data_IF_297296845130
#
_entry.id   IF_297296845130
#
_cell.length_a   1.000
_cell.length_b   1.000
_cell.length_c   1.000
_cell.angle_alpha   90.00
_cell.angle_beta   90.00
_cell.angle_gamma   90.00
#
_symmetry.space_group_name_H-M   'P 1'
#
loop_
_entity.id
_entity.type
_entity.pdbx_description
1 polymer ?
#
# COMPACT_ATOMS: atom_id res chain seq x y z
N UNK A 1 -46.70 -25.05 -30.66
CA UNK A 1 -46.31 -23.40 -30.53
C UNK A 1 -44.93 -23.29 -30.03
N UNK A 2 -44.49 -22.24 -30.98
CA UNK A 2 -43.33 -21.80 -29.71
C UNK A 2 -43.26 -21.15 -28.41
N UNK A 3 -42.04 -21.47 -27.83
CA UNK A 3 -41.87 -21.00 -26.44
C UNK A 3 -42.25 -19.48 -26.07
N UNK A 4 -42.70 -18.69 -25.21
CA UNK A 4 -42.50 -17.82 -24.86
C UNK A 4 -40.87 -16.98 -24.57
N UNK A 5 -41.30 -16.26 -25.82
CA UNK A 5 -39.79 -15.15 -25.79
C UNK A 5 -39.72 -14.94 -24.35
N UNK A 6 -38.48 -15.29 -23.94
CA UNK A 6 -37.88 -14.58 -22.55
C UNK A 6 -38.18 -12.76 -22.49
N UNK A 7 -38.49 -12.78 -20.91
CA UNK A 7 -38.88 -10.99 -21.70
C UNK A 7 -37.49 -10.65 -21.28
N UNK A 8 -36.96 -9.67 -22.56
CA UNK A 8 -35.77 -9.32 -22.48
C UNK A 8 -35.92 -7.63 -21.45
N UNK A 9 -35.14 -8.41 -20.42
CA UNK A 9 -34.94 -7.21 -19.55
C UNK A 9 -33.61 -6.39 -19.71
N UNK A 10 -34.04 -5.28 -20.57
CA UNK A 10 -33.12 -4.46 -20.73
C UNK A 10 -32.26 -3.87 -19.37
N UNK A 11 -30.87 -4.31 -19.22
CA UNK A 11 -30.70 -3.31 -17.85
C UNK A 11 -31.18 -2.20 -17.36
N UNK A 12 -31.66 -1.70 -16.79
CA UNK A 12 -31.93 -0.21 -16.34
C UNK A 12 -31.01 0.01 -16.17
N UNK A 13 -30.80 1.48 -17.07
CA UNK A 13 -29.71 1.93 -16.90
C UNK A 13 -29.40 2.88 -15.63
N UNK A 14 -28.49 2.40 -14.97
CA UNK A 14 -28.62 3.08 -13.43
C UNK A 14 -28.03 4.63 -13.06
N UNK A 15 -28.63 5.39 -14.03
CA UNK A 15 -28.57 6.79 -14.46
C UNK A 15 -28.99 7.05 -13.79
N UNK A 16 -28.40 7.64 -12.24
CA UNK A 16 -29.16 9.27 -11.21
C UNK A 16 -28.48 9.12 -9.78
N UNK A 17 -28.29 10.27 -9.45
CA UNK A 17 -27.45 10.55 -8.04
C UNK A 17 -28.40 10.44 -7.22
N UNK A 18 -28.55 8.67 -7.00
CA UNK A 18 -29.21 8.37 -5.62
C UNK A 18 -28.92 8.24 -4.61
N UNK A 19 -29.03 8.05 -3.16
CA UNK A 19 -28.16 7.89 -2.54
C UNK A 19 -27.76 5.96 -1.82
N UNK A 20 -27.21 5.44 -1.44
CA UNK A 20 -26.54 4.34 -1.91
C UNK A 20 -25.86 3.54 -0.59
N UNK A 21 -26.54 2.66 -0.07
CA UNK A 21 -25.87 2.12 1.11
C UNK A 21 -24.42 0.86 0.68
N UNK A 22 -23.17 2.05 0.64
CA UNK A 22 -21.85 1.73 0.44
C UNK A 22 -21.03 0.85 1.35
N UNK A 23 -20.75 -0.43 0.72
CA UNK A 23 -20.55 -1.62 1.86
C UNK A 23 -19.35 -2.27 1.47
N UNK A 24 -18.88 -1.52 -0.05
CA UNK A 24 -17.43 -1.89 -0.51
C UNK A 24 -16.51 -0.92 -0.32
N UNK A 25 -16.38 -0.28 0.45
CA UNK A 25 -14.87 0.85 0.76
C UNK A 25 -13.91 -0.30 1.28
N UNK A 26 -13.85 -1.26 1.65
CA UNK A 26 -12.66 -2.34 1.71
C UNK A 26 -12.25 -2.75 0.10
N UNK A 27 -12.80 -2.39 -1.03
CA UNK A 27 -12.78 -2.79 -2.26
C UNK A 27 -12.23 -1.56 -2.97
N UNK A 28 -12.95 -0.16 -3.14
CA UNK A 28 -12.39 1.06 -3.21
C UNK A 28 -12.88 1.76 -2.22
N UNK A 29 -12.02 2.60 -1.59
CA UNK A 29 -12.86 3.90 -0.79
C UNK A 29 -13.61 4.94 -1.37
N UNK A 30 -14.69 5.65 -0.45
CA UNK A 30 -15.18 6.60 -1.25
C UNK A 30 -14.24 8.25 -0.90
N UNK A 31 -14.64 8.92 -2.33
CA UNK A 31 -13.96 10.00 -2.60
C UNK A 31 -13.95 10.77 -1.38
N UNK A 32 -12.79 11.23 -0.71
CA UNK A 32 -13.28 12.67 0.25
C UNK A 32 -13.29 13.92 -0.68
N UNK A 33 -14.00 14.88 0.17
CA UNK A 33 -15.06 16.00 -0.67
C UNK A 33 -13.92 16.39 -1.09
N UNK A 34 -12.85 16.90 0.03
CA UNK A 34 -11.51 17.79 -0.48
C UNK A 34 -10.57 17.22 -1.99
N UNK A 35 -10.40 15.97 -1.92
CA UNK A 35 -9.85 15.36 -3.19
C UNK A 35 -9.75 16.14 -4.59
N UNK A 36 -10.76 16.45 -5.02
CA UNK A 36 -11.24 17.55 -6.03
C UNK A 36 -10.66 18.61 -6.03
N UNK A 37 -10.38 19.50 -5.30
CA UNK A 37 -9.99 21.09 -4.37
C UNK A 37 -8.46 21.00 -4.95
N UNK A 38 -7.73 19.68 -4.11
CA UNK A 38 -6.11 18.70 -4.38
C UNK A 38 -5.84 18.70 -5.18
N UNK A 39 -6.47 18.00 -6.50
CA UNK A 39 -6.19 17.78 -7.87
C UNK A 39 -6.40 19.33 -8.38
N UNK A 40 -7.02 20.40 -7.77
CA UNK A 40 -7.53 21.41 -8.85
C UNK A 40 -5.73 22.51 -8.68
N UNK A 41 -5.54 22.13 -7.54
CA UNK A 41 -4.30 23.34 -6.89
C UNK A 41 -2.98 22.44 -7.58
N UNK A 42 -3.10 20.96 -7.63
CA UNK A 42 -2.04 20.63 -8.30
C UNK A 42 -1.70 21.05 -10.14
N UNK A 43 -2.90 21.01 -10.43
CA UNK A 43 -3.01 21.09 -11.95
C UNK A 43 -3.20 23.38 -12.10
N UNK A 44 -3.00 23.47 -11.71
CA UNK A 44 -3.09 25.38 -11.20
C UNK A 44 -1.66 25.39 -10.95
N UNK A 45 -0.99 24.95 -10.16
CA UNK A 45 0.75 25.05 -10.20
C UNK A 45 1.28 24.65 -11.39
N UNK A 46 1.04 23.49 -11.88
CA UNK A 46 1.95 22.77 -13.23
C UNK A 46 1.03 23.76 -14.32
N UNK A 47 0.11 24.37 -14.23
CA UNK A 47 -0.51 25.63 -15.63
C UNK A 47 0.96 27.01 -15.61
N UNK A 48 0.96 27.19 -13.78
CA UNK A 48 1.42 28.39 -13.85
C UNK A 48 3.04 27.96 -13.84
N UNK A 49 3.37 27.25 -13.35
CA UNK A 49 4.68 27.44 -12.63
C UNK A 49 6.00 26.78 -13.79
N UNK A 50 5.09 25.04 -14.51
CA UNK A 50 5.73 23.88 -14.68
C UNK A 50 6.76 23.59 -13.86
N UNK A 51 8.09 23.42 -14.28
CA UNK A 51 9.15 22.64 -13.61
C UNK A 51 9.32 23.67 -12.84
N UNK A 52 9.62 24.43 -12.37
CA UNK A 52 9.32 25.33 -10.78
C UNK A 52 8.88 24.60 -9.75
N UNK A 53 7.67 24.10 -9.88
CA UNK A 53 7.00 23.36 -9.37
C UNK A 53 7.09 22.42 -8.13
N UNK A 54 8.72 21.66 -8.77
CA UNK A 54 9.44 20.61 -8.25
C UNK A 54 9.99 21.24 -6.57
N UNK A 55 10.29 22.57 -6.41
CA UNK A 55 10.32 23.07 -5.40
C UNK A 55 9.60 24.92 -4.83
N UNK A 56 9.04 25.25 -5.59
CA UNK A 56 8.29 26.39 -5.30
C UNK A 56 6.58 25.67 -5.80
N UNK A 57 6.09 25.72 -4.46
CA UNK A 57 4.54 25.53 -4.69
C UNK A 57 3.93 26.54 -3.52
N UNK A 58 2.95 26.98 -4.40
CA UNK A 58 1.96 27.87 -3.70
C UNK A 58 1.31 27.39 -2.02
N UNK A 59 0.89 26.15 -2.59
CA UNK A 59 0.22 25.19 -1.10
C UNK A 59 1.48 24.26 -0.68
N UNK A 60 2.30 24.44 -0.35
CA UNK A 60 3.50 24.26 0.06
C UNK A 60 3.45 22.90 0.26
N UNK A 61 3.55 21.96 -1.08
CA UNK A 61 3.79 20.64 -1.51
C UNK A 61 4.27 20.78 -2.95
N UNK A 62 6.01 20.77 -2.54
CA UNK A 62 6.94 20.91 -3.65
C UNK A 62 6.89 19.66 -4.56
N UNK A 63 6.98 19.38 -5.44
CA UNK A 63 6.35 18.09 -5.99
C UNK A 63 7.90 17.26 -5.59
N UNK A 64 9.50 17.39 -5.50
CA UNK A 64 10.36 16.69 -5.01
C UNK A 64 10.28 16.15 -3.77
N UNK A 65 9.40 16.64 -2.57
CA UNK A 65 9.10 16.09 -1.63
C UNK A 65 7.76 15.60 -1.56
N UNK A 66 6.95 15.52 -2.05
CA UNK A 66 5.74 15.28 -2.79
C UNK A 66 5.17 14.25 -1.33
N UNK A 67 6.17 13.26 -1.45
CA UNK A 67 6.08 11.70 -0.52
C UNK A 67 5.60 11.91 0.55
N UNK A 68 6.67 13.15 1.18
CA UNK A 68 6.77 13.55 2.72
C UNK A 68 5.82 14.22 3.40
N UNK A 69 4.47 14.80 2.76
CA UNK A 69 3.79 15.16 2.99
C UNK A 69 2.59 14.31 3.67
N UNK A 70 2.95 13.26 3.24
CA UNK A 70 2.15 11.45 4.16
C UNK A 70 2.79 11.10 4.81
N UNK A 71 3.90 10.93 5.17
CA UNK A 71 4.71 9.87 5.63
C UNK A 71 4.56 9.74 7.11
N UNK A 72 4.30 10.60 7.93
CA UNK A 72 4.39 11.60 8.74
C UNK A 72 2.87 10.00 9.85
N UNK A 73 1.41 10.90 8.78
CA UNK A 73 0.51 9.89 8.85
C UNK A 73 0.85 8.52 8.73
N UNK A 74 1.54 8.35 7.76
CA UNK A 74 1.64 6.83 7.55
C UNK A 74 2.54 6.21 7.72
N UNK A 75 3.22 6.47 8.78
CA UNK A 75 4.55 5.69 9.89
C UNK A 75 2.85 5.50 11.15
N UNK A 76 2.61 6.86 11.41
CA UNK A 76 1.34 6.70 12.71
C UNK A 76 0.59 5.31 12.19
N UNK A 77 -0.12 5.17 11.01
CA UNK A 77 -1.45 4.48 10.89
C UNK A 77 -0.71 2.78 10.94
N UNK A 78 0.42 2.75 10.32
CA UNK A 78 1.18 1.05 10.40
C UNK A 78 1.64 1.03 12.08
N UNK A 79 2.36 2.27 12.67
CA UNK A 79 2.85 1.78 13.98
C UNK A 79 4.52 1.99 13.81
N UNK A 80 4.64 3.09 12.79
CA UNK A 80 6.74 2.31 12.37
C UNK A 80 7.21 3.72 12.86
N UNK A 81 8.56 3.80 12.53
CA UNK A 81 9.30 5.41 12.46
C UNK A 81 8.79 5.89 11.40
N UNK A 82 9.42 6.79 11.00
CA UNK A 82 9.51 7.84 10.28
C UNK A 82 10.35 7.19 9.03
N UNK A 83 11.80 6.77 9.72
CA UNK A 83 12.26 6.16 8.50
C UNK A 83 12.71 4.60 8.14
N UNK A 84 11.27 4.11 8.49
CA UNK A 84 11.18 2.85 8.14
C UNK A 84 9.65 2.26 6.92
N UNK A 85 9.01 3.96 6.58
CA UNK A 85 8.20 4.02 5.80
C UNK A 85 8.45 4.75 4.37
N UNK A 86 8.27 4.30 3.27
CA UNK A 86 8.02 5.42 2.13
C UNK A 86 6.77 4.96 1.26
N UNK A 87 6.28 5.67 0.42
CA UNK A 87 4.77 5.78 -0.09
C UNK A 87 5.67 6.05 -1.76
N UNK A 88 5.52 4.97 -2.57
CA UNK A 88 5.29 4.68 -3.84
C UNK A 88 4.73 3.13 -4.27
N UNK A 89 5.11 3.50 -6.23
CA UNK A 89 4.53 2.48 -6.16
C UNK A 89 3.08 1.78 -6.60
N UNK A 90 2.67 0.96 -6.83
CA UNK A 90 1.44 0.04 -6.70
C UNK A 90 1.97 -1.29 -5.43
N UNK A 91 0.83 -1.70 -5.42
CA UNK A 91 1.56 -2.62 -3.88
C UNK A 91 2.15 -4.01 -4.91
N UNK A 92 1.87 -4.85 -5.64
CA UNK A 92 2.31 -5.90 -6.24
C UNK A 92 3.55 -5.12 -6.38
N UNK A 93 3.94 -4.09 -6.97
CA UNK A 93 5.44 -3.47 -7.26
C UNK A 93 5.98 -3.66 -6.40
N UNK A 94 5.51 -3.13 -5.01
CA UNK A 94 5.95 -3.12 -3.76
C UNK A 94 6.74 -4.21 -3.05
N UNK A 95 5.28 -5.19 -3.35
CA UNK A 95 5.89 -6.84 -2.97
C UNK A 95 7.33 -7.29 -3.65
N UNK A 96 7.17 -7.15 -5.06
CA UNK A 96 8.41 -7.32 -5.89
C UNK A 96 9.46 -6.49 -5.45
N UNK A 97 9.83 -5.62 -5.18
CA UNK A 97 10.65 -5.29 -4.49
C UNK A 97 11.10 -5.32 -2.88
N UNK A 98 10.37 -5.67 -1.75
CA UNK A 98 10.71 -6.71 -1.04
C UNK A 98 11.14 -7.84 -1.30
N UNK A 99 10.54 -9.06 -2.31
CA UNK A 99 11.37 -10.29 -2.48
C UNK A 99 12.80 -9.76 -3.21
N UNK A 100 12.75 -8.64 -4.13
CA UNK A 100 14.20 -8.95 -4.88
C UNK A 100 15.23 -8.61 -4.18
N UNK A 101 14.78 -7.77 -2.75
CA UNK A 101 15.88 -7.60 -1.58
C UNK A 101 15.87 -8.58 -0.53
N UNK A 102 15.19 -9.12 0.17
CA UNK A 102 15.26 -9.90 1.06
C UNK A 102 15.17 -11.95 0.52
N UNK A 103 14.79 -11.86 -0.28
CA UNK A 103 14.54 -13.38 -0.71
C UNK A 103 15.73 -13.98 -1.37
N UNK A 104 16.61 -14.46 -0.79
CA UNK A 104 17.90 -14.65 -0.91
C UNK A 104 18.18 -16.39 -0.64
N UNK A 105 17.45 -17.33 -1.49
CA UNK A 105 17.35 -18.47 -1.44
C UNK A 105 18.71 -19.12 -1.83
N UNK A 106 18.83 -20.15 -0.38
CA UNK A 106 19.92 -21.10 -0.35
C UNK A 106 19.63 -22.90 -0.32
N UNK A 107 20.58 -23.79 -1.01
CA UNK A 107 20.24 -25.09 -1.42
C UNK A 107 19.29 -25.66 0.13
N UNK A 108 19.51 -24.92 1.85
CA UNK A 108 19.10 -25.31 2.84
C UNK A 108 17.79 -24.45 3.39
N UNK A 109 17.65 -22.81 2.72
CA UNK A 109 16.66 -22.04 2.97
C UNK A 109 16.14 -21.59 1.91
N UNK A 110 15.47 -21.92 1.09
CA UNK A 110 14.56 -21.56 -0.13
C UNK A 110 12.82 -21.03 -0.32
N UNK A 111 12.45 -21.83 0.23
CA UNK A 111 10.90 -22.39 0.90
C UNK A 111 10.21 -20.86 1.14
N UNK A 112 9.36 -20.03 0.30
CA UNK A 112 8.15 -19.01 0.99
C UNK A 112 7.19 -19.45 1.71
N UNK A 113 6.54 -19.29 2.72
CA UNK A 113 5.33 -19.83 3.33
C UNK A 113 4.20 -18.94 3.34
N UNK A 114 3.19 -19.02 2.47
CA UNK A 114 2.52 -18.01 2.38
C UNK A 114 1.08 -19.16 2.89
N UNK A 115 -0.20 -18.48 3.53
CA UNK A 115 -1.76 -19.10 3.17
C UNK A 115 -2.00 -19.86 1.83
N UNK A 116 -2.62 -21.15 1.99
CA UNK A 116 -2.89 -21.21 1.06
C UNK A 116 -4.15 -20.50 0.60
N UNK A 117 -4.10 -20.04 -1.05
CA UNK A 117 -5.25 -18.95 -1.53
C UNK A 117 -4.49 -17.60 -1.01
N UNK A 118 -3.96 -17.05 -0.80
CA UNK A 118 -3.44 -16.02 -0.76
C UNK A 118 -3.99 -15.28 -1.83
N UNK A 119 -4.29 -13.72 -1.84
CA UNK A 119 -4.67 -13.31 -2.57
C UNK A 119 -4.78 -13.60 -4.48
N UNK A 120 -5.83 -14.10 -4.86
CA UNK A 120 -6.53 -13.41 -5.21
C UNK A 120 -7.75 -14.52 -4.56
N UNK A 121 -9.25 -13.85 -3.61
CA UNK A 121 -10.29 -14.21 -3.36
C UNK A 121 -10.79 -15.02 -2.12
N UNK A 122 -9.65 -16.03 -1.78
CA UNK A 122 -10.52 -16.49 -0.20
C UNK A 122 -10.09 -16.04 1.12
N UNK A 123 -9.12 -15.41 1.36
CA UNK A 123 -9.18 -14.32 2.58
C UNK A 123 -9.64 -12.92 2.76
N UNK A 124 -10.12 -12.46 1.38
CA UNK A 124 -10.82 -11.26 1.13
C UNK A 124 -11.66 -11.60 1.55
N UNK A 125 -12.04 -12.85 1.18
CA UNK A 125 -13.71 -13.39 2.27
C UNK A 125 -13.93 -13.36 3.19
N UNK A 126 -12.89 -14.04 3.65
CA UNK A 126 -13.39 -14.70 5.21
C UNK A 126 -13.14 -13.32 6.13
N UNK A 127 -12.56 -12.41 5.87
CA UNK A 127 -12.49 -11.22 7.29
C UNK A 127 -11.67 -11.87 8.38
N UNK A 128 -10.80 -13.07 8.19
CA UNK A 128 -9.87 -12.76 9.48
C UNK A 128 -8.56 -12.44 9.40
N UNK A 129 -8.73 -11.71 10.97
CA UNK A 129 -7.54 -11.28 11.31
C UNK A 129 -6.41 -12.33 11.60
N UNK A 130 -5.21 -12.02 11.05
CA UNK A 130 -3.90 -12.89 11.58
C UNK A 130 -3.24 -12.18 13.08
N UNK A 131 -2.93 -13.21 13.80
CA UNK A 131 -2.31 -12.53 15.02
C UNK A 131 -0.78 -12.45 14.37
N UNK A 132 -0.58 -11.38 13.40
CA UNK A 132 0.67 -11.01 12.97
C UNK A 132 1.96 -10.92 13.86
N UNK A 133 1.55 -10.43 15.52
CA UNK A 133 3.10 -10.30 16.21
C UNK A 133 3.54 -11.77 16.60
N UNK A 134 2.33 -12.49 16.88
CA UNK A 134 2.71 -14.10 17.09
C UNK A 134 3.40 -15.04 15.53
N UNK A 135 2.68 -14.64 14.77
CA UNK A 135 3.29 -14.93 13.47
C UNK A 135 4.66 -14.72 13.17
N UNK A 136 4.96 -13.26 13.66
CA UNK A 136 6.47 -12.60 13.28
C UNK A 136 7.35 -13.13 14.14
N UNK A 137 6.86 -13.27 15.42
CA UNK A 137 7.64 -14.26 16.77
C UNK A 137 8.15 -15.94 16.51
N UNK A 138 7.27 -16.60 16.01
CA UNK A 138 7.12 -17.72 15.12
C UNK A 138 8.10 -18.01 14.12
N UNK A 139 7.92 -17.02 13.04
CA UNK A 139 8.95 -17.29 12.31
C UNK A 139 10.31 -16.89 12.58
N UNK A 140 10.27 -15.95 13.41
CA UNK A 140 11.73 -15.69 13.59
C UNK A 140 12.41 -16.89 14.66
N UNK A 141 11.80 -17.58 15.23
CA UNK A 141 12.21 -18.50 15.88
C UNK A 141 12.67 -19.65 15.72
N UNK A 142 12.50 -19.58 13.88
CA UNK A 142 12.83 -20.64 12.97
C UNK A 142 14.15 -19.79 11.92
N UNK A 143 14.43 -18.40 12.16
CA UNK A 143 15.00 -18.07 11.46
C UNK A 143 14.49 -17.63 10.00
N UNK A 144 13.65 -17.55 9.63
CA UNK A 144 12.83 -17.08 8.54
C UNK A 144 12.94 -15.45 8.81
N UNK A 145 12.24 -14.80 7.77
CA UNK A 145 11.83 -12.84 7.84
C UNK A 145 10.39 -14.15 7.56
N UNK A 146 9.65 -12.09 7.84
CA UNK A 146 8.39 -12.37 8.21
C UNK A 146 7.69 -11.03 7.60
N UNK A 147 7.22 -10.64 6.75
CA UNK A 147 6.63 -9.68 6.14
C UNK A 147 4.91 -9.91 5.30
N UNK A 148 4.22 -8.89 5.47
CA UNK A 148 2.51 -8.91 5.77
C UNK A 148 2.39 -8.03 4.11
N UNK A 149 1.39 -8.36 3.27
CA UNK A 149 0.24 -7.41 2.46
C UNK A 149 -0.63 -7.55 3.30
N UNK A 150 -0.51 -6.03 3.42
CA UNK A 150 -1.57 -5.32 4.88
C UNK A 150 -2.96 -4.70 3.62
N UNK A 151 -3.22 -5.01 2.63
CA UNK A 151 -4.37 -4.01 1.55
C UNK A 151 -5.83 -4.31 2.39
N UNK A 152 -6.11 -4.69 3.12
CA UNK A 152 -7.44 -5.02 3.98
C UNK A 152 -6.59 -4.68 5.80
N UNK A 153 -5.53 -4.31 5.77
CA UNK A 153 -5.36 -4.66 6.92
C UNK A 153 -5.05 -2.63 7.94
N UNK A 154 -4.42 -1.85 6.92
CA UNK A 154 -4.09 -0.69 6.35
C UNK A 154 -5.51 0.25 6.63
N UNK A 155 -5.93 1.21 7.90
CA UNK A 155 -6.79 1.63 8.12
C UNK A 155 -8.40 1.17 8.31
N UNK A 156 -7.73 -0.04 8.72
CA UNK A 156 -9.19 -0.82 9.10
C UNK A 156 -8.75 -1.63 10.56
N UNK A 157 -7.51 -1.76 10.63
CA UNK A 157 -7.53 -2.21 12.21
C UNK A 157 -6.13 -1.78 12.69
N UNK A 158 -6.07 -1.72 14.04
CA UNK A 158 -4.30 -1.08 14.83
C UNK A 158 -3.44 -2.17 14.57
N UNK A 159 -2.14 -1.42 14.30
CA UNK A 159 -1.38 -1.98 13.37
C UNK A 159 0.34 -1.15 14.60
N UNK A 160 1.15 -1.68 14.65
CA UNK A 160 2.48 -1.85 15.48
C UNK A 160 3.39 -2.27 14.83
N UNK A 161 3.91 -2.21 13.37
CA UNK A 161 4.70 -3.11 12.95
C UNK A 161 6.12 -3.10 13.63
N UNK A 162 6.56 -1.42 13.82
CA UNK A 162 7.55 -1.78 14.67
C UNK A 162 8.07 -2.32 15.88
N UNK A 163 6.55 -2.34 16.46
CA UNK A 163 7.11 -3.07 18.08
C UNK A 163 6.91 -4.69 18.00
N UNK A 164 6.31 -5.07 16.76
CA UNK A 164 5.93 -6.43 16.31
C UNK A 164 7.38 -6.89 15.63
N UNK A 165 8.14 -5.75 15.21
CA UNK A 165 9.77 -6.26 15.00
C UNK A 165 9.13 -7.20 13.53
N UNK A 166 8.74 -6.22 12.76
CA UNK A 166 8.14 -7.29 11.65
C UNK A 166 8.96 -6.68 10.54
N UNK A 167 9.11 -7.24 9.33
CA UNK A 167 10.46 -7.28 8.94
C UNK A 167 10.33 -6.25 7.35
N UNK A 168 8.56 -6.30 7.04
CA UNK A 168 9.18 -5.78 6.02
C UNK A 168 7.46 -6.00 5.70
N UNK A 169 6.68 -5.01 5.24
CA UNK A 169 5.26 -4.64 4.56
C UNK A 169 4.81 -3.97 3.20
N UNK A 170 3.80 -4.09 3.18
CA UNK A 170 3.61 -3.05 1.91
C UNK A 170 1.46 -3.01 1.67
N UNK A 171 1.41 -2.00 1.72
CA UNK A 171 -0.71 -1.95 1.24
C UNK A 171 -0.63 -1.07 0.21
N UNK A 172 -1.77 -1.23 0.02
CA UNK A 172 -2.41 -0.07 -0.76
C UNK A 172 -3.00 0.66 -0.41
N UNK A 173 -3.71 1.97 -0.76
CA UNK A 173 -4.44 2.99 0.20
C UNK A 173 -5.52 3.65 -0.75
N UNK A 174 -5.89 2.74 -1.67
CA UNK A 174 -7.38 2.91 -2.93
C UNK A 174 -8.27 2.27 -1.81
N UNK A 175 -8.66 1.11 -0.77
CA UNK A 175 -9.07 0.42 -0.13
C UNK A 175 -9.43 1.48 1.24
N UNK A 176 -9.48 0.93 2.30
CA UNK A 176 -9.74 1.97 3.43
C UNK A 176 -9.07 3.26 4.02
N UNK A 177 -8.05 3.61 3.49
CA UNK A 177 -7.46 4.74 3.13
C UNK A 177 -7.87 5.81 1.92
N UNK A 178 -8.58 5.37 1.05
CA UNK A 178 -9.59 5.84 0.34
C UNK A 178 -9.47 7.11 -0.73
N UNK A 179 -7.74 6.95 -1.01
CA UNK A 179 -6.73 7.67 -2.22
C UNK A 179 -6.77 7.53 -3.41
N UNK A 180 -8.25 6.77 -3.92
CA UNK A 180 -8.73 6.76 -5.08
C UNK A 180 -8.66 6.13 -6.01
N UNK A 181 -8.76 5.48 -7.11
CA UNK A 181 -8.90 4.41 -8.10
C UNK A 181 -7.36 3.80 -8.27
N UNK A 182 -6.55 3.18 -8.04
CA UNK A 182 -4.87 2.50 -8.16
C UNK A 182 -4.16 3.36 -7.89
N UNK A 183 -4.67 3.89 -6.60
CA UNK A 183 -3.87 5.35 -5.47
C UNK A 183 -2.31 4.37 -5.14
N UNK A 184 -1.81 5.29 -5.07
CA UNK A 184 -0.25 5.28 -4.84
C UNK A 184 -0.25 3.85 -3.21
N UNK A 185 0.97 3.20 -3.61
CA UNK A 185 1.20 2.49 -2.23
C UNK A 185 1.71 2.97 -1.66
N UNK A 186 2.03 1.86 -0.36
CA UNK A 186 2.96 2.42 0.88
C UNK A 186 3.51 0.77 0.98
N UNK A 187 5.12 0.67 1.35
CA UNK A 187 6.21 -0.03 1.81
C UNK A 187 6.94 -0.02 3.10
N UNK A 188 6.94 -0.64 3.75
CA UNK A 188 7.63 -0.36 5.46
C UNK A 188 8.78 -1.75 5.29
N UNK A 189 9.72 -1.08 5.83
CA UNK A 189 11.07 -1.99 5.76
C UNK A 189 11.97 -1.47 7.65
N UNK A 190 11.74 -2.65 8.60
CA UNK A 190 12.33 -1.85 10.09
C UNK A 190 13.62 -1.47 9.64
N UNK A 191 13.78 -0.75 10.94
CA UNK A 191 15.05 0.52 10.72
C UNK A 191 16.40 -1.17 11.36
N UNK A 192 16.06 -2.13 11.66
CA UNK A 192 17.36 -3.27 11.89
C UNK A 192 17.69 -3.80 10.83
N UNK A 193 17.15 -3.44 9.24
CA UNK A 193 18.01 -3.88 8.14
C UNK A 193 18.43 -1.98 7.12
N UNK A 194 18.65 -1.19 8.39
CA UNK A 194 19.35 0.15 7.81
C UNK A 194 20.42 0.31 7.52
N UNK A 195 21.44 -0.53 8.19
CA UNK A 195 22.57 -0.60 7.67
C UNK A 195 22.78 -1.29 6.33
N UNK A 196 24.09 -1.21 5.37
CA UNK A 196 24.26 -1.24 4.28
C UNK A 196 24.86 -2.87 4.70
N UNK A 197 24.31 -3.93 4.11
CA UNK A 197 24.73 -5.40 3.66
C UNK A 197 24.96 -5.56 2.35
N UNK A 198 26.12 -5.71 2.53
CA UNK A 198 27.23 -5.69 0.99
C UNK A 198 26.30 -7.20 0.12
N UNK A 199 25.97 -7.96 0.72
CA UNK A 199 24.97 -9.18 0.02
C UNK A 199 23.65 -8.76 -0.32
N UNK A 200 23.10 -8.05 0.13
CA UNK A 200 21.77 -7.73 -0.04
C UNK A 200 21.90 -6.43 -1.52
N UNK A 201 20.90 -7.29 -2.47
CA UNK A 201 20.28 -6.43 -3.58
C UNK A 201 19.97 -5.18 -3.69
N UNK A 202 20.01 -4.07 -3.70
CA UNK A 202 19.11 -2.62 -4.00
C UNK A 202 18.89 -2.25 -5.13
N UNK A 203 17.50 -2.22 -4.93
CA UNK A 203 16.71 -1.79 -6.36
C UNK A 203 16.66 -0.04 -6.54
N UNK A 204 18.01 0.58 -6.34
CA UNK A 204 18.02 2.10 -6.42
C UNK A 204 17.56 2.86 -7.52
N UNK A 205 17.00 3.83 -7.83
CA UNK A 205 16.58 4.66 -8.37
C UNK A 205 16.79 6.28 -8.01
N UNK A 206 17.20 6.94 -9.30
CA UNK A 206 17.40 9.05 -8.76
C UNK A 206 16.70 9.48 -7.80
N UNK A 207 15.36 8.87 -7.38
CA UNK A 207 14.48 9.31 -6.43
C UNK A 207 15.20 8.70 -5.24
N UNK A 208 16.40 8.83 -4.50
CA UNK A 208 16.46 8.04 -3.82
C UNK A 208 16.42 9.01 -2.47
N UNK A 209 15.56 9.19 -1.92
CA UNK A 209 15.36 9.71 -0.08
C UNK A 209 15.67 8.99 0.91
N UNK A 210 16.99 9.08 0.57
CA UNK A 210 18.17 7.78 1.83
C UNK A 210 17.11 7.22 3.38
N UNK A 211 16.06 7.50 2.92
CA UNK A 211 15.14 7.21 4.33
C UNK A 211 14.77 5.49 4.21
N UNK A 212 14.73 4.90 3.30
CA UNK A 212 14.11 3.81 3.63
C UNK A 212 15.33 2.51 3.75
N UNK A 213 15.73 1.54 4.79
CA UNK A 213 16.56 0.65 5.00
C UNK A 213 16.90 -0.56 3.94
N UNK A 214 17.41 -0.80 3.16
CA UNK A 214 17.77 -1.85 1.94
C UNK A 214 16.64 -1.91 0.88
N UNK A 215 15.90 -0.88 0.87
CA UNK A 215 15.12 -0.74 -0.94
C UNK A 215 15.67 0.45 -1.56
#
# INVERSE_FOLDING_TARGET
>A
MPPPAAANSTPKDTTEDQLCTYLCGNSLGLQPKATKQYLLEELEIWAKRGVLGHHSHAYQRPWLTSDENVLQESARIVGCKLSEVAILNTLTVNIHFLFAAFYQPTPQRFKVIMEAKAFPSDRYYTGQLFDMKRITEAGHAQGSLVGFDLAHAVGNVPLYLHDWAVDFACWCTYKYLNSGPGGIAGIYVHEKYAQPDEERPRLAGWWRNGRLPGV
#
